data_IF_485059981695
#
_entry.id   IF_485059981695
#
_cell.length_a   1.000
_cell.length_b   1.000
_cell.length_c   1.000
_cell.angle_alpha   90.00
_cell.angle_beta   90.00
_cell.angle_gamma   90.00
#
_symmetry.space_group_name_H-M   'P 1'
#
loop_
_entity.id
_entity.type
_entity.pdbx_description
1 polymer ?
#
# COMPACT_ATOMS: atom_id res chain seq x y z
N UNK A 1 3.49 -0.71 -16.17
CA UNK A 1 2.83 -1.75 -16.28
C UNK A 1 2.14 -1.96 -14.60
N UNK A 2 1.10 -2.57 -14.29
CA UNK A 2 0.26 -2.66 -13.42
C UNK A 2 0.31 -4.37 -12.41
N UNK A 3 1.42 -3.46 -11.40
CA UNK A 3 1.86 -4.95 -10.92
C UNK A 3 1.54 -4.07 -9.43
N UNK A 4 1.14 -4.75 -8.10
CA UNK A 4 0.56 -4.76 -7.39
C UNK A 4 1.22 -5.31 -6.19
N UNK A 5 1.20 -4.58 -5.07
CA UNK A 5 1.80 -5.42 -3.59
C UNK A 5 0.94 -4.85 -2.68
N UNK A 6 -0.18 -5.59 -2.12
CA UNK A 6 -1.00 -5.38 -0.80
C UNK A 6 -0.31 -5.69 -0.03
N UNK A 7 -0.44 -4.76 1.29
CA UNK A 7 0.30 -4.70 2.77
C UNK A 7 -0.69 -4.43 3.87
N UNK A 8 -1.38 -5.06 4.07
CA UNK A 8 -2.44 -5.45 5.67
C UNK A 8 -2.62 -6.66 6.21
N UNK A 9 -2.73 -6.14 7.72
CA UNK A 9 -3.08 -7.92 8.21
C UNK A 9 -4.39 -8.58 8.43
N UNK A 10 -5.61 -7.50 7.96
CA UNK A 10 -6.12 -8.29 7.61
C UNK A 10 -6.66 -8.70 6.38
N UNK A 11 -6.86 -10.21 6.64
CA UNK A 11 -7.62 -11.04 5.47
C UNK A 11 -8.29 -10.33 4.11
N UNK A 12 -9.52 -9.95 5.22
CA UNK A 12 -10.75 -9.08 4.15
C UNK A 12 -10.37 -8.25 3.58
N UNK A 13 -9.24 -7.61 4.18
CA UNK A 13 -8.83 -5.93 3.37
C UNK A 13 -8.50 -6.32 2.39
N UNK A 14 -6.91 -6.78 2.65
CA UNK A 14 -6.80 -7.60 1.29
C UNK A 14 -7.89 -7.85 0.06
N UNK A 15 -8.36 -8.90 0.57
CA UNK A 15 -9.63 -9.25 -0.29
C UNK A 15 -9.90 -7.99 -1.25
N UNK A 16 -10.45 -7.13 -0.77
CA UNK A 16 -11.82 -6.24 -0.95
C UNK A 16 -10.50 -5.34 -1.67
N UNK A 17 -9.30 -4.81 -1.52
CA UNK A 17 -7.81 -3.99 -2.59
C UNK A 17 -8.11 -4.79 -3.42
N UNK A 18 -7.62 -6.42 -3.46
CA UNK A 18 -7.55 -7.43 -4.60
C UNK A 18 -8.56 -7.25 -5.59
N UNK A 19 -9.84 -7.69 -5.47
CA UNK A 19 -11.11 -7.16 -6.03
C UNK A 19 -10.97 -6.34 -6.87
N UNK A 20 -10.94 -4.67 -5.62
CA UNK A 20 -11.41 -3.38 -6.61
C UNK A 20 -9.66 -3.65 -7.50
N UNK A 21 -8.65 -3.67 -7.38
CA UNK A 21 -7.36 -3.30 -8.35
C UNK A 21 -7.36 -4.13 -9.72
N UNK A 22 -8.05 -5.44 -8.86
CA UNK A 22 -8.46 -6.56 -10.33
C UNK A 22 -9.13 -5.70 -11.13
N UNK A 23 -10.30 -5.48 -11.04
CA UNK A 23 -11.03 -4.35 -11.62
C UNK A 23 -10.84 -3.43 -12.93
N UNK A 24 -9.95 -2.68 -11.94
CA UNK A 24 -9.08 -1.53 -12.77
C UNK A 24 -8.00 -2.04 -13.57
N UNK A 25 -7.82 -3.34 -14.10
CA UNK A 25 -6.83 -3.82 -14.75
C UNK A 25 -5.67 -4.28 -14.10
N UNK A 26 -5.21 -3.79 -12.96
CA UNK A 26 -4.28 -4.12 -11.94
C UNK A 26 -3.89 -5.86 -11.86
N UNK A 27 -2.86 -6.08 -11.41
CA UNK A 27 -2.46 -7.68 -11.68
C UNK A 27 -1.73 -7.77 -9.59
N UNK A 28 -2.69 -8.46 -9.02
CA UNK A 28 -1.60 -8.72 -7.57
C UNK A 28 -0.40 -9.49 -7.74
N UNK A 29 0.70 -8.92 -7.70
CA UNK A 29 1.66 -10.37 -7.85
C UNK A 29 1.86 -10.66 -5.95
N UNK A 30 1.46 -9.72 -5.03
CA UNK A 30 2.21 -10.30 -3.74
C UNK A 30 0.98 -10.00 -2.90
N UNK A 31 0.70 -10.61 -1.79
CA UNK A 31 -0.21 -9.87 -0.73
C UNK A 31 1.33 -10.33 0.88
N UNK A 32 1.13 -8.49 1.74
CA UNK A 32 1.57 -9.04 2.93
C UNK A 32 0.81 -8.90 4.11
N UNK A 33 1.31 -9.56 5.31
CA UNK A 33 0.32 -9.19 6.50
C UNK A 33 0.89 -8.64 7.23
N UNK A 34 2.55 -8.08 7.29
CA UNK A 34 3.40 -7.00 8.16
C UNK A 34 4.19 -6.62 7.00
N UNK A 35 4.64 -5.56 7.98
CA UNK A 35 5.91 -4.87 7.53
C UNK A 35 7.31 -5.84 7.16
N UNK A 36 7.76 -6.18 7.74
CA UNK A 36 8.36 -7.45 7.41
C UNK A 36 8.19 -8.07 6.14
N UNK A 37 7.02 -8.64 6.13
CA UNK A 37 7.14 -9.34 4.62
C UNK A 37 7.01 -8.60 3.82
N UNK A 38 6.32 -7.07 3.64
CA UNK A 38 6.07 -5.96 2.50
C UNK A 38 7.62 -5.70 2.22
N UNK A 39 8.76 -5.43 2.91
CA UNK A 39 10.01 -5.02 2.24
C UNK A 39 10.59 -6.77 1.71
N UNK A 40 10.23 -7.74 2.02
CA UNK A 40 11.07 -8.78 1.25
C UNK A 40 10.37 -8.94 0.31
N UNK A 41 8.63 -8.95 0.13
CA UNK A 41 8.14 -8.86 -1.33
C UNK A 41 8.25 -7.91 -2.09
N UNK A 42 8.37 -6.84 -1.39
CA UNK A 42 8.97 -5.75 -2.63
C UNK A 42 10.64 -6.11 -3.16
N UNK A 43 11.14 -6.52 -2.32
CA UNK A 43 12.46 -6.98 -3.32
C UNK A 43 12.29 -7.93 -4.13
N UNK A 44 11.65 -8.89 -3.65
CA UNK A 44 11.68 -10.02 -4.76
C UNK A 44 10.71 -9.84 -6.11
N UNK A 45 9.75 -9.21 -5.41
CA UNK A 45 9.36 -8.92 -6.84
C UNK A 45 8.59 -7.45 -7.78
N UNK A 46 9.58 -6.33 -7.18
CA UNK A 46 9.40 -5.12 -7.46
C UNK A 46 8.46 -4.87 -8.48
N UNK A 47 7.53 -4.70 -7.50
CA UNK A 47 5.77 -4.19 -8.01
C UNK A 47 5.88 -2.52 -8.27
N UNK A 48 5.01 -2.14 -9.59
CA UNK A 48 4.72 -0.83 -9.44
C UNK A 48 4.49 0.28 -8.37
N UNK A 49 3.61 -0.37 -7.82
CA UNK A 49 2.66 0.12 -6.56
C UNK A 49 2.96 -1.02 -5.51
N UNK A 50 2.82 -0.45 -4.41
CA UNK A 50 2.31 -1.05 -3.08
C UNK A 50 1.49 -0.13 -2.25
N UNK A 51 0.29 -0.60 -1.97
CA UNK A 51 -1.03 -0.09 -1.11
C UNK A 51 -0.29 -0.71 0.69
N UNK A 52 0.23 0.19 1.63
CA UNK A 52 0.72 -0.19 2.41
C UNK A 52 0.35 0.30 3.87
N UNK A 53 -0.56 -0.24 4.69
CA UNK A 53 -1.37 -0.10 6.19
C UNK A 53 -0.84 0.53 7.23
N UNK A 54 -0.71 1.05 7.68
CA UNK A 54 -0.34 2.13 8.35
C UNK A 54 -0.47 1.05 10.17
N UNK A 55 -0.96 0.20 10.17
CA UNK A 55 -0.85 -0.20 11.37
C UNK A 55 -1.10 -1.75 11.25
N UNK A 56 0.36 -2.20 11.64
CA UNK A 56 0.12 -3.85 11.50
C UNK A 56 1.09 -4.29 12.95
N UNK A 57 1.11 -5.60 12.83
CA UNK A 57 2.32 -6.27 13.73
C UNK A 57 3.92 -6.12 13.37
N UNK A 58 5.02 -6.37 13.94
CA UNK A 58 5.78 -6.68 13.88
C UNK A 58 6.73 -5.10 13.10
N UNK A 59 6.76 -4.83 12.25
CA UNK A 59 6.78 -3.87 11.75
C UNK A 59 5.85 -2.83 11.40
N UNK A 60 5.51 -1.27 11.66
CA UNK A 60 4.65 -0.72 11.31
C UNK A 60 5.03 -0.15 9.58
N UNK A 61 3.59 1.02 9.00
CA UNK A 61 3.76 0.70 8.23
C UNK A 61 4.68 1.70 7.39
N UNK A 62 4.74 2.93 8.55
CA UNK A 62 5.66 3.90 8.53
C UNK A 62 7.40 3.50 8.40
N UNK A 63 7.65 2.54 9.08
CA UNK A 63 8.92 2.02 9.28
C UNK A 63 8.99 0.91 7.51
N UNK A 64 7.96 0.04 7.53
CA UNK A 64 8.06 -0.48 6.15
C UNK A 64 8.24 0.64 5.17
N UNK A 65 7.83 1.59 5.18
CA UNK A 65 7.75 2.75 3.88
C UNK A 65 9.11 3.03 3.88
N UNK A 66 9.76 3.88 4.86
CA UNK A 66 10.89 3.91 5.38
C UNK A 66 12.22 2.66 4.64
N UNK A 67 11.82 1.66 4.91
CA UNK A 67 12.80 0.64 3.91
C UNK A 67 12.71 0.49 2.87
N UNK A 68 11.60 0.14 2.57
CA UNK A 68 11.27 0.37 1.07
C UNK A 68 11.98 1.54 0.05
N UNK A 69 11.31 2.44 0.48
CA UNK A 69 12.32 3.95 -0.03
C UNK A 69 13.55 3.74 -0.22
N UNK A 70 14.10 3.56 0.75
CA UNK A 70 15.57 3.20 1.18
C UNK A 70 16.50 2.10 0.02
N UNK A 71 15.69 1.39 0.07
CA UNK A 71 16.03 0.08 -1.10
C UNK A 71 15.66 1.01 -2.30
N UNK A 72 14.95 1.45 -2.91
CA UNK A 72 13.99 2.09 -3.90
C UNK A 72 13.39 3.48 -3.90
N UNK A 73 13.84 4.63 -3.88
CA UNK A 73 14.18 5.67 -3.71
C UNK A 73 12.59 6.01 -5.10
N UNK A 74 12.30 5.32 -6.07
CA UNK A 74 11.25 5.87 -6.85
C UNK A 74 10.06 4.69 -6.70
N UNK A 75 9.95 4.19 -5.37
CA UNK A 75 8.87 2.93 -4.97
C UNK A 75 7.60 3.80 -4.94
N UNK A 76 6.75 3.60 -5.63
CA UNK A 76 5.35 4.10 -5.72
C UNK A 76 4.74 4.02 -4.27
N UNK A 77 4.13 4.05 -3.35
CA UNK A 77 3.24 3.81 -2.12
C UNK A 77 2.41 4.54 -1.56
N UNK A 78 1.43 3.61 -1.84
CA UNK A 78 0.05 4.71 -1.06
C UNK A 78 -0.64 3.88 0.32
N UNK A 79 -0.03 4.64 1.05
CA UNK A 79 -1.21 4.21 2.70
C UNK A 79 -2.19 4.43 2.85
N UNK A 80 -2.61 3.17 3.00
CA UNK A 80 -4.25 2.84 3.45
C UNK A 80 -4.44 3.09 5.12
N UNK A 81 -5.16 4.24 5.71
CA UNK A 81 -4.67 4.62 7.06
C UNK A 81 -6.15 4.97 7.40
N UNK A 82 -6.29 4.32 8.95
CA UNK A 82 -7.73 4.89 9.47
C UNK A 82 -7.83 6.28 9.54
N UNK A 83 -8.83 7.48 9.58
CA UNK A 83 -9.20 8.22 9.51
C UNK A 83 -8.20 9.02 10.89
N UNK A 84 -8.11 8.15 12.09
CA UNK A 84 -7.27 9.16 13.36
C UNK A 84 -5.70 8.91 13.20
N UNK A 85 -4.89 8.41 12.24
CA UNK A 85 -3.91 8.09 11.81
C UNK A 85 -3.14 9.46 10.89
N UNK A 86 -3.82 10.81 11.46
CA UNK A 86 -3.41 11.74 10.63
C UNK A 86 -1.91 12.54 10.38
N UNK A 87 -1.61 12.14 11.85
CA UNK A 87 -0.17 13.01 12.08
C UNK A 87 1.04 11.62 11.61
N UNK A 88 0.69 10.41 11.86
CA UNK A 88 0.97 9.57 11.05
C UNK A 88 1.28 9.97 9.14
N UNK A 89 0.43 10.18 8.99
CA UNK A 89 -0.02 10.15 7.43
C UNK A 89 0.94 11.38 7.00
N UNK A 90 1.18 12.07 7.79
CA UNK A 90 1.85 13.48 7.01
C UNK A 90 3.12 12.83 7.40
N UNK A 91 3.56 12.11 8.43
CA UNK A 91 4.97 11.88 8.50
C UNK A 91 5.37 10.54 7.17
N UNK A 92 4.74 10.07 6.69
CA UNK A 92 4.77 9.03 5.42
C UNK A 92 4.72 9.76 4.07
N UNK A 93 3.56 11.08 4.21
CA UNK A 93 4.12 11.88 2.76
C UNK A 93 5.86 12.53 2.98
N UNK A 94 5.98 12.93 4.03
CA UNK A 94 7.37 13.25 4.23
C UNK A 94 8.66 12.63 3.78
N UNK A 95 8.25 10.88 4.36
CA UNK A 95 9.20 10.21 3.78
C UNK A 95 9.26 9.82 2.52
N UNK A 96 8.03 10.01 1.58
CA UNK A 96 8.13 9.76 0.24
C UNK A 96 6.37 9.00 -0.46
N UNK A 97 5.91 8.77 0.54
CA UNK A 97 4.77 8.39 0.45
C UNK A 97 3.91 8.91 -1.07
N UNK A 98 3.61 8.44 -2.44
CA UNK A 98 2.89 9.03 -3.16
C UNK A 98 1.36 9.84 -3.25
N UNK A 99 0.48 9.11 -1.88
CA UNK A 99 -0.78 9.43 -1.38
C UNK A 99 -1.03 8.55 -0.58
N UNK A 100 -2.16 8.81 0.03
CA UNK A 100 -2.89 7.96 1.28
C UNK A 100 -4.40 7.84 0.88
N UNK A 101 -5.02 6.52 1.43
CA UNK A 101 -6.62 6.47 1.12
C UNK A 101 -6.86 6.35 2.60
N UNK A 102 -7.90 6.79 3.00
CA UNK A 102 -8.79 6.42 4.36
C UNK A 102 -9.78 5.38 4.80
N UNK A 103 -9.47 5.04 5.42
CA UNK A 103 -10.70 3.37 5.84
C UNK A 103 -11.43 3.74 6.62
N UNK A 104 -12.45 3.76 6.86
CA UNK A 104 -13.39 3.03 5.93
C UNK A 104 -13.32 3.52 4.12
N UNK A 105 -12.67 2.88 3.01
CA UNK A 105 -12.94 3.61 1.89
C UNK A 105 -14.27 3.17 1.08
N UNK A 106 -15.19 4.11 0.00
CA UNK A 106 -15.73 3.64 -0.80
C UNK A 106 -15.03 3.06 -2.06
N UNK A 107 -15.73 2.20 -2.71
CA UNK A 107 -14.84 0.69 -3.40
C UNK A 107 -14.67 1.66 -4.85
N UNK A 108 -16.05 2.50 -5.09
CA UNK A 108 -15.85 3.43 -6.10
C UNK A 108 -14.72 4.54 -6.46
N UNK A 109 -14.25 5.09 -5.44
CA UNK A 109 -13.26 6.09 -4.81
C UNK A 109 -12.10 5.08 -4.99
N UNK A 110 -11.81 4.37 -4.40
CA UNK A 110 -10.93 3.43 -4.74
C UNK A 110 -10.36 2.72 -6.51
N UNK A 111 -11.54 2.61 -6.89
CA UNK A 111 -11.13 1.75 -8.03
C UNK A 111 -10.96 3.00 -9.24
N UNK A 112 -11.69 4.32 -9.01
CA UNK A 112 -10.87 5.29 -9.77
C UNK A 112 -9.43 5.66 -9.39
N UNK A 113 -9.22 6.01 -8.02
CA UNK A 113 -7.30 5.79 -7.71
C UNK A 113 -6.51 4.90 -8.82
N UNK A 114 -7.20 3.64 -8.67
CA UNK A 114 -6.48 2.85 -9.49
C UNK A 114 -6.48 2.95 -10.90
N UNK A 115 -7.28 3.40 -11.50
CA UNK A 115 -7.75 3.59 -12.57
C UNK A 115 -6.82 4.76 -13.54
N UNK A 116 -6.73 5.83 -12.35
CA UNK A 116 -6.13 7.03 -12.67
C UNK A 116 -4.77 7.21 -12.81
N UNK A 117 -4.34 5.91 -12.15
CA UNK A 117 -2.64 5.85 -11.53
C UNK A 117 -2.10 4.41 -12.82
N UNK A 118 -1.72 5.19 -13.91
CA UNK A 118 -0.76 4.61 -14.89
C UNK A 118 0.20 4.21 -15.00
#
# INVERSE_FOLDING_TARGET
MKRLLIVDDALIMRMKIREIATKAGWTVVAEAKNGTEAVQLFKEHHPDMVTLDMVMPEMDGLSALKAIRASCPEANVVMVSAVNQKDKLRECIAEGAMDFVVKPFEPDHLLSFFENCQ
#
